data_IF_671771849818
#
_entry.id   IF_671771849818
#
_cell.length_a   1.000
_cell.length_b   1.000
_cell.length_c   1.000
_cell.angle_alpha   90.00
_cell.angle_beta   90.00
_cell.angle_gamma   90.00
#
_symmetry.space_group_name_H-M   'P 1'
#
loop_
_entity.id
_entity.type
_entity.pdbx_description
1 polymer ?
#
# COMPACT_ATOMS: atom_id res chain seq x y z
N UNK A 1 9.30 -1.64 -0.62
CA UNK A 1 8.41 -0.23 0.45
C UNK A 1 9.43 1.01 -0.03
N UNK A 2 8.80 1.88 -0.21
CA UNK A 2 9.33 3.23 -0.28
C UNK A 2 9.81 3.71 1.18
N UNK A 3 11.07 3.89 1.15
CA UNK A 3 11.86 4.49 2.32
C UNK A 3 12.04 5.63 2.34
N UNK A 4 11.45 6.73 3.28
CA UNK A 4 11.25 7.86 3.72
C UNK A 4 12.53 8.64 4.56
N UNK A 5 13.21 9.65 3.67
CA UNK A 5 14.68 10.04 3.80
C UNK A 5 14.30 11.70 3.66
N UNK A 6 14.83 12.42 4.57
CA UNK A 6 15.10 13.83 4.98
C UNK A 6 15.62 14.15 3.76
N UNK A 7 15.07 15.23 3.13
CA UNK A 7 15.21 15.64 1.87
C UNK A 7 16.62 16.51 1.37
N UNK A 8 16.85 17.21 2.91
CA UNK A 8 17.80 18.18 3.38
C UNK A 8 18.80 17.42 3.63
N UNK A 9 19.07 17.13 5.11
CA UNK A 9 20.31 16.25 5.64
C UNK A 9 20.41 14.45 5.12
N UNK A 10 19.32 13.40 5.13
CA UNK A 10 19.23 12.36 4.49
C UNK A 10 18.59 11.35 5.49
N UNK A 11 18.47 12.14 6.82
CA UNK A 11 18.58 11.26 7.82
C UNK A 11 16.72 10.40 7.83
N UNK A 12 16.93 9.02 8.07
CA UNK A 12 15.79 8.20 7.90
C UNK A 12 15.12 7.85 8.95
N UNK A 13 15.70 7.65 10.23
CA UNK A 13 15.60 7.25 11.72
C UNK A 13 14.54 7.88 12.61
N UNK A 14 15.30 9.12 12.16
CA UNK A 14 14.53 10.49 13.61
C UNK A 14 13.89 11.39 13.08
N UNK A 15 12.61 10.53 12.18
CA UNK A 15 11.56 11.19 11.87
C UNK A 15 10.07 11.11 12.27
N UNK A 16 9.70 12.09 12.55
CA UNK A 16 7.87 13.01 13.47
C UNK A 16 7.14 12.38 12.35
N UNK A 17 5.98 11.92 12.38
CA UNK A 17 5.30 12.26 11.65
C UNK A 17 3.42 12.89 12.08
N UNK A 18 3.20 13.49 11.94
CA UNK A 18 2.30 14.95 11.84
C UNK A 18 0.81 14.47 10.56
N UNK A 19 -0.42 13.97 11.22
CA UNK A 19 -1.74 13.42 10.11
C UNK A 19 -2.77 14.47 10.43
N UNK A 20 -2.74 14.99 9.55
CA UNK A 20 -3.86 16.64 9.35
C UNK A 20 -4.98 16.19 8.65
N UNK A 21 -6.29 16.75 8.46
CA UNK A 21 -7.41 16.52 7.26
C UNK A 21 -8.46 15.63 7.96
N UNK A 22 -9.22 15.59 6.92
CA UNK A 22 -10.66 14.45 7.12
C UNK A 22 -10.35 13.03 6.25
N UNK A 23 -11.31 12.00 6.99
CA UNK A 23 -11.11 10.74 6.02
C UNK A 23 -11.07 10.81 4.33
N UNK A 24 -10.11 10.73 3.89
CA UNK A 24 -9.90 11.03 2.32
C UNK A 24 -9.01 12.26 1.74
N UNK A 25 -8.88 12.62 2.48
CA UNK A 25 -8.29 13.97 2.59
C UNK A 25 -6.98 14.09 3.41
N UNK A 26 -6.56 13.37 3.63
CA UNK A 26 -5.20 13.16 4.79
C UNK A 26 -4.10 13.76 4.50
N UNK A 27 -3.99 14.76 4.71
CA UNK A 27 -1.77 14.82 4.98
C UNK A 27 -1.14 14.32 5.94
N UNK A 28 0.25 13.98 5.30
CA UNK A 28 0.99 13.73 6.39
C UNK A 28 1.95 14.55 6.30
N UNK A 29 2.16 15.36 7.04
CA UNK A 29 3.27 16.00 7.25
C UNK A 29 4.46 15.38 8.40
N UNK A 30 5.72 15.37 7.52
CA UNK A 30 7.16 14.60 8.20
C UNK A 30 7.98 15.94 8.36
N UNK A 31 8.42 15.41 9.80
CA UNK A 31 9.38 16.72 10.40
C UNK A 31 10.81 15.98 10.94
N UNK A 32 11.87 16.13 10.30
CA UNK A 32 13.42 15.88 10.59
C UNK A 32 13.38 16.51 11.91
N UNK A 33 13.50 15.19 12.75
CA UNK A 33 14.46 15.50 14.46
C UNK A 33 16.00 16.00 14.42
N UNK A 34 16.92 15.52 13.14
CA UNK A 34 17.89 16.01 13.34
C UNK A 34 18.40 17.24 12.62
N UNK A 35 17.51 18.16 11.65
CA UNK A 35 17.67 19.14 11.11
C UNK A 35 16.54 20.24 10.75
N UNK A 36 15.17 19.52 11.46
CA UNK A 36 14.24 20.19 11.91
C UNK A 36 13.28 21.01 10.78
N UNK A 37 13.64 20.39 9.28
CA UNK A 37 12.54 20.73 8.72
C UNK A 37 11.41 19.58 8.06
N UNK A 38 10.53 20.80 8.21
CA UNK A 38 9.34 19.56 7.51
C UNK A 38 8.73 19.61 6.49
N UNK A 39 8.16 18.39 6.03
CA UNK A 39 7.51 18.63 4.67
C UNK A 39 6.40 17.32 4.12
N UNK A 40 5.99 17.70 3.27
CA UNK A 40 4.40 16.94 3.17
C UNK A 40 5.15 15.81 2.37
N UNK A 41 4.54 14.64 2.90
CA UNK A 41 4.72 13.62 2.49
C UNK A 41 4.01 13.44 1.29
N UNK A 42 4.53 12.69 0.10
CA UNK A 42 3.83 12.38 -1.23
C UNK A 42 3.38 11.46 -1.50
N UNK A 43 1.43 11.17 -1.24
CA UNK A 43 0.88 9.90 -0.98
C UNK A 43 0.67 9.65 -2.21
N UNK A 44 0.96 9.74 -3.20
CA UNK A 44 0.24 9.33 -4.86
C UNK A 44 0.85 8.34 -4.86
N UNK A 45 0.18 7.63 -5.26
CA UNK A 45 0.51 5.68 -5.78
C UNK A 45 1.04 5.78 -6.96
N UNK A 46 2.57 4.59 -6.22
CA UNK A 46 3.44 4.80 -8.04
C UNK A 46 3.48 3.37 -7.72
N UNK A 47 3.61 2.76 -9.02
CA UNK A 47 4.27 1.58 -9.26
C UNK A 47 5.83 0.93 -8.72
N UNK A 48 6.21 0.24 -7.70
CA UNK A 48 7.08 0.11 -7.39
C UNK A 48 8.21 -0.53 -7.80
N UNK A 49 7.86 -0.66 -9.05
CA UNK A 49 8.95 -1.28 -10.29
C UNK A 49 9.14 -0.31 -11.49
N UNK A 50 8.24 0.39 -11.71
CA UNK A 50 8.56 1.39 -12.98
C UNK A 50 8.50 3.08 -12.38
N UNK A 51 7.91 3.47 -11.46
CA UNK A 51 7.76 4.05 -10.67
C UNK A 51 6.53 5.38 -11.11
N UNK A 52 5.76 4.23 -12.53
CA UNK A 52 4.41 5.69 -13.18
C UNK A 52 3.70 5.59 -12.20
N UNK A 53 3.07 6.82 -12.26
CA UNK A 53 1.54 6.87 -11.24
C UNK A 53 0.18 6.50 -11.70
N UNK A 54 0.63 6.15 -13.45
CA UNK A 54 -0.81 5.70 -13.70
C UNK A 54 -1.08 4.25 -13.21
N UNK A 55 -1.95 3.88 -12.26
CA UNK A 55 -1.80 3.09 -11.34
C UNK A 55 -3.78 2.74 -11.24
N UNK A 56 -4.24 1.27 -11.19
CA UNK A 56 -5.45 1.40 -10.92
C UNK A 56 -5.81 0.75 -9.73
N UNK A 57 -6.43 1.50 -8.55
CA UNK A 57 -7.04 0.72 -7.69
C UNK A 57 -7.95 -0.35 -7.97
N UNK A 58 -7.49 -1.54 -6.51
CA UNK A 58 -8.21 -2.19 -7.03
C UNK A 58 -8.25 -3.26 -5.62
N UNK A 59 -8.92 -3.95 -5.43
CA UNK A 59 -9.48 -4.91 -4.16
C UNK A 59 -9.10 -6.28 -4.02
N UNK A 60 -8.00 -6.40 -2.63
CA UNK A 60 -7.63 -7.66 -2.70
C UNK A 60 -8.10 -8.06 -1.57
N UNK A 61 -8.19 -9.68 -1.65
CA UNK A 61 -8.96 -9.92 -0.28
C UNK A 61 -8.06 -10.65 0.83
N UNK A 62 -8.42 -10.68 1.73
CA UNK A 62 -7.01 -10.93 3.36
C UNK A 62 -8.32 -12.14 3.53
N UNK A 63 -7.49 -13.74 3.43
CA UNK A 63 -8.28 -14.96 3.68
C UNK A 63 -7.63 -15.41 5.37
N UNK A 64 -8.53 -16.11 5.66
CA UNK A 64 -7.66 -16.75 6.86
C UNK A 64 -8.25 -18.21 7.53
N UNK A 65 -7.91 -19.03 7.79
CA UNK A 65 -8.47 -20.37 8.04
C UNK A 65 -9.62 -20.33 8.91
N UNK A 66 -10.70 -20.31 9.34
CA UNK A 66 -11.88 -20.10 9.85
C UNK A 66 -11.92 -21.65 10.69
N UNK A 67 -12.51 -22.94 10.33
CA UNK A 67 -12.74 -24.31 10.95
C UNK A 67 -11.84 -25.12 10.04
N UNK A 68 -11.14 -26.07 10.05
CA UNK A 68 -10.48 -26.82 9.51
C UNK A 68 -9.91 -26.58 8.28
N UNK A 69 -9.98 -26.91 6.94
CA UNK A 69 -8.82 -26.50 5.88
C UNK A 69 -9.62 -25.64 5.48
N UNK A 70 -10.74 -24.76 5.73
CA UNK A 70 -11.81 -24.09 5.01
C UNK A 70 -11.57 -22.18 4.84
N UNK A 71 -11.09 -21.97 3.74
CA UNK A 71 -10.52 -20.44 3.61
C UNK A 71 -11.72 -19.14 3.91
N UNK A 72 -11.58 -18.39 4.52
CA UNK A 72 -12.47 -17.25 4.40
C UNK A 72 -12.58 -15.61 4.93
N UNK A 73 -13.22 -15.05 3.37
CA UNK A 73 -12.33 -13.72 3.32
C UNK A 73 -12.55 -12.88 4.71
N UNK A 74 -11.61 -12.60 5.55
CA UNK A 74 -11.87 -11.96 6.85
C UNK A 74 -11.94 -10.60 6.48
N UNK A 75 -11.24 -10.12 5.55
CA UNK A 75 -11.21 -8.31 5.41
C UNK A 75 -10.48 -8.04 3.55
N UNK A 76 -10.63 -6.81 2.82
CA UNK A 76 -10.37 -6.79 1.86
C UNK A 76 -9.46 -5.52 2.22
N UNK A 77 -7.89 -5.34 1.18
CA UNK A 77 -7.16 -4.08 0.73
C UNK A 77 -7.38 -3.37 -0.17
N UNK A 78 -7.07 -2.24 -0.16
CA UNK A 78 -6.50 -1.55 -1.68
C UNK A 78 -5.30 -2.01 -2.28
N UNK A 79 -5.36 -2.00 -3.10
CA UNK A 79 -3.99 -2.11 -3.90
C UNK A 79 -3.60 -1.31 -5.20
N UNK A 80 -2.66 -1.16 -6.06
CA UNK A 80 -2.25 -0.44 -6.93
C UNK A 80 -1.90 -1.14 -8.10
N UNK A 81 -2.61 -1.22 -9.35
CA UNK A 81 -2.15 -1.99 -10.41
C UNK A 81 -1.66 -1.41 -11.84
N UNK A 82 -0.27 -1.12 -11.90
CA UNK A 82 0.45 -0.89 -12.65
C UNK A 82 0.13 -1.54 -14.05
N UNK A 83 -1.03 -1.18 -15.46
CA UNK A 83 -0.96 -1.48 -16.31
C UNK A 83 0.36 -2.33 -17.32
N UNK A 84 1.37 -1.75 -17.15
CA UNK A 84 2.75 -2.14 -17.58
C UNK A 84 3.32 -3.61 -17.07
N UNK A 85 3.29 -3.38 -15.71
CA UNK A 85 3.83 -4.24 -14.86
C UNK A 85 2.98 -5.18 -14.17
N UNK A 86 1.37 -4.46 -14.37
CA UNK A 86 0.38 -6.13 -13.53
C UNK A 86 -0.54 -6.24 -14.26
N UNK A 87 -0.31 -6.43 -15.81
CA UNK A 87 -1.00 -6.33 -16.70
C UNK A 87 -1.83 -7.87 -16.39
N UNK A 88 -1.74 -8.54 -16.50
CA UNK A 88 -2.39 -10.24 -16.14
C UNK A 88 -3.39 -9.90 -15.16
N UNK A 89 -2.86 -9.29 -13.84
CA UNK A 89 -3.49 -8.75 -12.73
C UNK A 89 -5.21 -8.22 -12.78
N UNK A 90 -4.43 -7.18 -13.90
CA UNK A 90 -5.65 -5.93 -14.29
C UNK A 90 -6.24 -6.67 -14.92
N UNK A 91 -6.28 -7.05 -15.69
CA UNK A 91 -6.88 -8.35 -16.50
C UNK A 91 -7.98 -9.28 -16.13
N UNK A 92 -7.29 -10.10 -14.56
CA UNK A 92 -8.54 -10.49 -13.93
C UNK A 92 -9.24 -9.35 -13.46
N UNK A 93 -8.74 -8.94 -12.58
CA UNK A 93 -9.75 -7.27 -12.16
C UNK A 93 -10.57 -6.96 -13.03
N UNK A 94 -10.55 -6.54 -14.23
CA UNK A 94 -11.48 -5.83 -15.16
C UNK A 94 -12.50 -7.13 -15.43
N UNK A 95 -11.86 -8.47 -15.29
CA UNK A 95 -13.20 -9.57 -15.88
C UNK A 95 -13.28 -9.94 -14.47
N UNK A 96 -13.32 -9.68 -13.44
CA UNK A 96 -14.45 -10.37 -12.22
C UNK A 96 -14.87 -9.34 -11.66
N UNK A 97 -16.05 -9.80 -11.07
CA UNK A 97 -16.80 -8.87 -9.78
C UNK A 97 -16.42 -9.44 -8.44
N UNK A 98 -15.39 -10.45 -8.43
CA UNK A 98 -14.96 -10.36 -7.35
C UNK A 98 -13.09 -9.63 -6.51
N UNK A 99 -13.48 -9.70 -5.94
CA UNK A 99 -11.90 -9.25 -4.99
C UNK A 99 -10.87 -10.24 -5.76
N UNK A 100 -9.23 -9.57 -5.89
CA UNK A 100 -8.25 -10.13 -6.52
C UNK A 100 -7.86 -11.33 -5.13
N UNK A 101 -6.98 -12.57 -5.68
CA UNK A 101 -6.81 -13.42 -4.36
C UNK A 101 -5.49 -13.07 -3.77
N UNK A 102 -5.56 -13.07 -1.66
CA UNK A 102 -3.92 -12.92 -1.83
C UNK A 102 -3.14 -13.40 -2.76
N UNK A 103 -1.94 -12.93 -2.26
CA UNK A 103 -0.47 -13.46 -2.92
C UNK A 103 0.00 -14.17 -2.01
N UNK A 104 -0.60 -14.61 -0.62
CA UNK A 104 0.05 -15.81 -0.10
C UNK A 104 -1.35 -16.01 1.03
N UNK A 105 -1.34 -17.77 0.81
CA UNK A 105 -2.15 -18.27 2.22
C UNK A 105 -1.79 -18.50 3.22
N UNK A 106 -2.67 -18.14 4.31
CA UNK A 106 -2.27 -18.62 5.08
C UNK A 106 -1.74 -20.38 5.94
N UNK A 107 -0.75 -20.33 6.31
CA UNK A 107 0.32 -21.68 6.14
C UNK A 107 -0.75 -22.02 7.83
N UNK A 108 -0.76 -23.26 8.19
CA UNK A 108 -1.02 -23.63 9.68
C UNK A 108 0.00 -23.28 10.58
N UNK A 109 -0.42 -22.79 11.59
CA UNK A 109 0.61 -22.57 12.39
C UNK A 109 1.21 -23.46 13.34
N UNK A 110 2.09 -23.88 13.22
CA UNK A 110 2.96 -25.40 14.28
C UNK A 110 2.73 -25.53 15.45
#
# INVERSE_FOLDING_TARGET
MTEITCPACGEDEDLRGHQDGAPGSETITVTCQACEISWVRDLTPTCPTCGTTDVRTALQSIVDKSRGTQLSIQSMRVVYLCPDCDGERLAVWNRSNTPLRPDELPHDGD
#
